data_IF_384080405332
#
_entry.id   IF_384080405332
#
_cell.length_a   1.000
_cell.length_b   1.000
_cell.length_c   1.000
_cell.angle_alpha   90.00
_cell.angle_beta   90.00
_cell.angle_gamma   90.00
#
_symmetry.space_group_name_H-M   'P 1'
#
loop_
_entity.id
_entity.type
_entity.pdbx_description
1 polymer ?
#
# COMPACT_ATOMS: atom_id res chain seq x y z
N UNK A 1 6.83 32.93 9.66
CA UNK A 1 6.26 31.41 10.79
C UNK A 1 6.64 30.12 9.94
N UNK A 2 6.51 29.90 9.09
CA UNK A 2 6.46 28.43 8.36
C UNK A 2 8.10 28.07 7.97
N UNK A 3 8.68 28.97 7.77
CA UNK A 3 9.92 28.42 7.13
C UNK A 3 10.77 27.87 8.27
N UNK A 4 10.38 29.20 9.42
CA UNK A 4 11.46 29.01 10.86
C UNK A 4 11.48 27.17 11.25
N UNK A 5 10.11 27.27 11.40
CA UNK A 5 9.43 25.98 12.03
C UNK A 5 9.65 24.80 11.18
N UNK A 6 10.31 24.89 9.59
CA UNK A 6 10.70 23.83 8.87
C UNK A 6 12.37 23.57 8.83
N UNK A 7 12.84 24.89 9.48
CA UNK A 7 14.45 24.91 9.45
C UNK A 7 15.11 24.17 10.92
N UNK A 8 14.01 24.95 11.96
CA UNK A 8 13.74 24.43 13.68
C UNK A 8 14.16 22.91 13.85
N UNK A 9 15.52 22.79 13.96
CA UNK A 9 15.44 20.91 14.92
C UNK A 9 15.73 21.05 16.18
N UNK A 10 14.60 20.12 16.40
CA UNK A 10 15.00 19.65 18.06
C UNK A 10 14.90 18.27 18.35
N UNK A 11 15.84 17.38 19.09
CA UNK A 11 16.25 15.92 18.91
C UNK A 11 15.64 15.88 20.74
N UNK A 12 15.64 14.81 21.12
CA UNK A 12 15.32 14.38 22.43
C UNK A 12 14.43 14.96 23.41
N UNK A 13 13.20 15.28 22.98
CA UNK A 13 11.99 15.63 22.86
C UNK A 13 10.39 15.27 22.18
N UNK A 14 9.86 15.11 22.03
CA UNK A 14 8.59 15.36 21.29
C UNK A 14 8.15 16.84 21.14
N UNK A 15 7.98 17.57 20.29
CA UNK A 15 7.35 18.43 20.16
C UNK A 15 6.02 19.06 19.43
N UNK A 16 5.93 19.97 19.76
CA UNK A 16 4.55 20.48 19.18
C UNK A 16 4.99 21.16 17.24
N UNK A 17 5.99 21.29 16.79
CA UNK A 17 6.41 21.47 15.77
C UNK A 17 5.53 21.14 14.30
N UNK A 18 5.46 20.02 14.40
CA UNK A 18 4.28 19.31 13.40
C UNK A 18 3.18 19.84 13.18
N UNK A 19 2.39 19.69 13.99
CA UNK A 19 1.03 20.21 14.62
C UNK A 19 1.04 21.56 14.13
N UNK A 20 2.13 22.91 14.80
CA UNK A 20 2.29 23.68 14.21
C UNK A 20 2.18 24.25 12.44
N UNK A 21 3.14 23.34 12.01
CA UNK A 21 3.20 23.02 10.49
C UNK A 21 2.22 23.03 9.88
N UNK A 22 1.52 22.42 10.17
CA UNK A 22 -0.13 21.65 9.85
C UNK A 22 -0.71 22.58 9.44
N UNK A 23 -1.15 23.71 10.74
CA UNK A 23 -2.18 25.02 10.69
C UNK A 23 -1.37 25.84 10.05
N UNK A 24 0.05 26.11 10.07
CA UNK A 24 0.73 26.78 8.98
C UNK A 24 0.26 27.14 7.32
N UNK A 25 -0.41 26.17 6.89
CA UNK A 25 -0.94 24.98 5.59
C UNK A 25 -2.27 25.46 5.15
N UNK A 26 -2.94 25.72 6.33
CA UNK A 26 -4.30 25.97 6.56
C UNK A 26 -5.11 27.26 5.89
N UNK A 27 -5.67 27.52 4.93
CA UNK A 27 -5.65 28.43 4.71
C UNK A 27 -6.63 29.39 5.06
N UNK A 28 -7.61 28.93 5.82
CA UNK A 28 -8.34 29.68 6.75
C UNK A 28 -7.42 30.45 7.87
N UNK A 29 -6.29 29.17 8.29
CA UNK A 29 -5.61 30.14 9.45
C UNK A 29 -4.77 31.00 8.70
N UNK A 30 -4.44 31.03 7.23
CA UNK A 30 -3.48 31.85 6.20
C UNK A 30 -3.67 33.40 5.96
N UNK A 31 -5.26 33.71 6.01
CA UNK A 31 -6.09 34.33 5.63
C UNK A 31 -6.79 35.49 6.71
N UNK A 32 -6.24 34.48 7.90
CA UNK A 32 -6.57 35.56 9.35
C UNK A 32 -7.97 34.96 9.70
N UNK A 33 -8.71 34.07 9.08
CA UNK A 33 -10.16 33.80 9.41
C UNK A 33 -10.15 32.77 10.50
N UNK A 34 -10.07 33.34 11.82
CA UNK A 34 -10.06 32.43 13.15
C UNK A 34 -11.36 32.55 13.98
N UNK A 35 -11.26 31.83 14.94
CA UNK A 35 -12.46 31.77 15.61
C UNK A 35 -11.46 30.90 17.09
N UNK A 36 -12.46 31.15 18.13
CA UNK A 36 -11.64 30.16 19.09
C UNK A 36 -11.92 28.67 19.13
N UNK A 37 -12.95 27.98 18.26
CA UNK A 37 -13.28 27.06 17.73
C UNK A 37 -12.73 26.51 16.68
N UNK A 38 -11.83 27.27 16.10
CA UNK A 38 -11.00 27.40 14.69
C UNK A 38 -10.58 25.66 14.98
N UNK A 39 -10.07 24.78 16.08
CA UNK A 39 -9.36 23.76 15.88
C UNK A 39 -10.67 22.36 15.66
N UNK A 40 -11.68 22.32 16.76
CA UNK A 40 -12.78 21.76 16.62
C UNK A 40 -13.61 21.88 15.11
N UNK A 41 -13.70 23.30 14.41
CA UNK A 41 -14.53 23.30 13.13
C UNK A 41 -13.08 22.46 12.26
N UNK A 42 -11.76 22.74 12.17
CA UNK A 42 -10.87 22.40 10.60
C UNK A 42 -10.65 20.58 11.28
N UNK A 43 -10.67 20.66 12.50
CA UNK A 43 -9.68 19.03 12.46
C UNK A 43 -10.34 18.58 13.73
N UNK A 44 -12.02 18.27 13.65
CA UNK A 44 -12.84 17.33 14.38
C UNK A 44 -12.37 15.87 15.00
N UNK A 45 -11.83 15.47 14.30
CA UNK A 45 -10.76 14.08 14.72
C UNK A 45 -9.29 14.71 15.39
N UNK A 46 -8.91 15.48 15.57
CA UNK A 46 -7.62 15.82 16.20
C UNK A 46 -6.74 15.13 15.18
N UNK A 47 -6.82 14.61 13.95
CA UNK A 47 -5.56 14.33 13.30
C UNK A 47 -4.48 15.73 12.68
N UNK A 48 -3.68 15.93 13.25
CA UNK A 48 -3.09 16.87 12.74
C UNK A 48 -1.58 16.49 11.74
N UNK A 49 -1.89 15.59 10.41
CA UNK A 49 -1.06 14.76 9.15
C UNK A 49 -0.78 15.43 8.76
N UNK A 50 0.55 16.01 8.06
CA UNK A 50 0.94 16.78 6.30
C UNK A 50 0.67 15.64 5.80
N UNK A 51 0.43 15.63 4.66
CA UNK A 51 0.27 14.75 3.52
C UNK A 51 1.85 15.09 2.74
N UNK A 52 3.19 15.08 2.99
CA UNK A 52 3.75 15.21 1.72
C UNK A 52 4.10 14.87 0.94
N UNK A 53 4.74 14.97 -0.25
CA UNK A 53 4.43 14.81 -1.75
C UNK A 53 5.13 13.83 -1.70
N UNK A 54 6.38 13.13 -1.35
CA UNK A 54 6.77 11.80 -0.84
C UNK A 54 5.98 10.89 -0.40
N UNK A 55 4.76 11.39 0.53
CA UNK A 55 4.06 10.39 1.09
C UNK A 55 2.87 9.79 -0.54
N UNK A 56 2.33 11.19 -0.99
CA UNK A 56 1.36 11.38 -2.18
C UNK A 56 2.06 10.40 -3.45
N UNK A 57 3.30 10.58 -3.84
CA UNK A 57 4.13 9.83 -4.78
C UNK A 57 3.95 8.41 -4.16
N UNK A 58 4.55 7.97 -2.90
CA UNK A 58 4.71 7.09 -2.43
C UNK A 58 3.14 5.69 -2.61
N UNK A 59 2.08 6.69 -2.18
CA UNK A 59 1.20 6.14 -1.98
C UNK A 59 0.28 5.99 -3.69
N UNK A 60 1.18 6.68 -4.70
CA UNK A 60 -0.19 6.92 -6.52
C UNK A 60 1.00 5.84 -7.09
N UNK A 61 2.12 5.56 -6.58
CA UNK A 61 3.27 4.23 -7.15
C UNK A 61 2.46 2.83 -6.53
N UNK A 62 2.38 3.07 -5.08
CA UNK A 62 1.70 1.60 -4.44
C UNK A 62 0.05 1.44 -5.40
N UNK A 63 -0.52 2.05 -5.49
CA UNK A 63 -1.98 2.21 -5.69
C UNK A 63 -1.27 2.16 -7.61
N UNK A 64 -0.36 2.32 -8.02
CA UNK A 64 -0.54 1.79 -9.70
C UNK A 64 -0.15 0.38 -9.56
N UNK A 65 1.28 0.01 -8.21
CA UNK A 65 1.45 -1.26 -8.24
C UNK A 65 0.17 -2.57 -8.14
N UNK A 66 -0.37 -2.32 -7.56
CA UNK A 66 -1.45 -2.91 -6.96
C UNK A 66 -2.83 -3.59 -8.00
N UNK A 67 -2.99 -1.88 -8.71
CA UNK A 67 -3.86 -2.11 -10.27
C UNK A 67 -3.38 -2.99 -11.15
N UNK A 68 -1.90 -2.96 -11.59
CA UNK A 68 -1.34 -3.21 -12.23
C UNK A 68 -1.21 -5.14 -11.84
N UNK A 69 -1.00 -5.79 -10.69
CA UNK A 69 -0.64 -6.65 -10.38
C UNK A 69 -2.10 -7.55 -10.12
N UNK A 70 -3.21 -6.68 -9.44
CA UNK A 70 -4.56 -7.46 -9.90
C UNK A 70 -4.95 -7.81 -11.56
N UNK A 71 -5.12 -7.00 -12.11
CA UNK A 71 -4.99 -6.81 -13.83
C UNK A 71 -4.03 -8.53 -14.09
N UNK A 72 -3.33 -8.71 -13.40
CA UNK A 72 -2.73 -9.48 -14.40
C UNK A 72 -2.73 -10.74 -13.59
N UNK A 73 -2.95 -10.61 -12.63
CA UNK A 73 -3.65 -12.05 -11.79
C UNK A 73 -5.14 -12.62 -12.24
N UNK A 74 -5.74 -11.41 -12.93
CA UNK A 74 -6.97 -12.47 -14.07
C UNK A 74 -6.09 -12.57 -15.26
N UNK A 75 -5.45 -12.60 -15.91
CA UNK A 75 -4.64 -13.25 -16.92
C UNK A 75 -4.12 -14.70 -16.58
N UNK A 76 -3.83 -14.82 -15.49
CA UNK A 76 -2.78 -16.08 -14.96
C UNK A 76 -4.03 -16.80 -14.57
N UNK A 77 -5.25 -16.19 -14.10
CA UNK A 77 -6.41 -17.31 -13.69
C UNK A 77 -7.49 -17.66 -14.78
N UNK A 78 -7.65 -16.88 -16.28
CA UNK A 78 -8.01 -16.97 -16.81
C UNK A 78 -7.40 -18.02 -18.14
N UNK A 79 -6.76 -19.11 -18.21
CA UNK A 79 -6.12 -19.55 -18.87
C UNK A 79 -5.88 -20.77 -18.56
N UNK A 80 -6.77 -21.81 -18.32
CA UNK A 80 -7.12 -23.11 -18.40
C UNK A 80 -8.28 -23.76 -18.07
N UNK A 81 -9.18 -23.31 -19.14
CA UNK A 81 -10.46 -24.15 -19.33
C UNK A 81 -10.17 -25.72 -20.18
N UNK A 82 -8.85 -25.71 -20.29
CA UNK A 82 -8.34 -26.78 -21.57
C UNK A 82 -7.34 -26.91 -21.99
N UNK A 83 -5.78 -27.08 -21.33
CA UNK A 83 -5.03 -27.37 -20.76
C UNK A 83 -4.46 -27.80 -19.45
N UNK A 84 -3.53 -28.88 -19.70
CA UNK A 84 -3.64 -30.18 -18.96
C UNK A 84 -2.46 -30.03 -17.34
N UNK A 85 -2.98 -30.16 -16.19
CA UNK A 85 -2.52 -29.97 -14.76
C UNK A 85 -1.05 -30.25 -14.82
N UNK A 86 -0.36 -29.02 -14.34
CA UNK A 86 1.53 -29.61 -14.40
C UNK A 86 1.43 -30.94 -13.60
N UNK A 87 1.26 -32.09 -14.39
CA UNK A 87 1.58 -33.63 -13.19
C UNK A 87 3.00 -33.88 -13.84
N UNK A 88 3.98 -33.55 -12.73
CA UNK A 88 5.50 -33.50 -13.76
C UNK A 88 5.67 -35.12 -14.10
N UNK A 89 6.51 -34.69 -15.55
CA UNK A 89 6.63 -35.83 -15.96
C UNK A 89 7.11 -36.75 -16.01
N UNK A 90 7.69 -37.29 -14.89
CA UNK A 90 8.19 -38.17 -13.81
C UNK A 90 7.27 -38.72 -13.20
N UNK A 91 6.20 -38.36 -12.49
CA UNK A 91 5.03 -38.72 -11.92
C UNK A 91 4.47 -39.88 -13.19
N UNK A 92 4.34 -39.07 -14.25
CA UNK A 92 3.81 -40.04 -15.33
C UNK A 92 4.10 -41.00 -15.99
N UNK A 93 5.98 -40.66 -15.81
CA UNK A 93 6.59 -42.47 -16.32
C UNK A 93 6.60 -43.24 -15.38
N UNK A 94 6.58 -42.93 -13.65
CA UNK A 94 6.06 -43.92 -12.67
C UNK A 94 5.14 -44.68 -13.27
N UNK A 95 3.76 -44.14 -13.00
CA UNK A 95 2.75 -44.76 -13.26
C UNK A 95 2.52 -45.84 -14.54
N UNK A 96 2.84 -45.33 -15.45
CA UNK A 96 3.26 -45.58 -16.78
C UNK A 96 4.22 -47.15 -16.58
N UNK A 97 5.14 -47.43 -15.98
CA UNK A 97 6.36 -48.23 -15.92
C UNK A 97 5.50 -48.98 -14.56
N UNK A 98 4.87 -48.95 -13.74
CA UNK A 98 4.03 -50.22 -12.77
C UNK A 98 2.69 -50.55 -13.31
N UNK A 99 2.10 -49.55 -13.97
CA UNK A 99 0.85 -50.33 -14.51
C UNK A 99 1.58 -51.68 -15.90
N UNK A 100 2.83 -51.70 -16.41
CA UNK A 100 3.18 -52.78 -16.81
C UNK A 100 3.81 -53.89 -16.01
N UNK A 101 4.56 -53.78 -14.86
CA UNK A 101 4.49 -54.88 -13.55
C UNK A 101 3.47 -55.63 -12.84
N UNK A 102 2.40 -55.32 -13.39
CA UNK A 102 0.77 -55.72 -12.53
C UNK A 102 0.38 -57.50 -13.25
N UNK A 103 1.74 -58.10 -13.70
CA UNK A 103 1.53 -59.86 -14.31
C UNK A 103 1.46 -60.37 -12.81
N UNK A 104 0.21 -61.04 -12.65
CA UNK A 104 -0.48 -61.94 -11.60
C UNK A 104 0.80 -62.77 -11.08
N UNK A 105 1.15 -63.02 -9.74
CA UNK A 105 1.09 -63.83 -9.54
C UNK A 105 0.31 -65.02 -9.02
N UNK A 106 0.55 -66.29 -9.95
CA UNK A 106 -0.13 -67.90 -9.89
C UNK A 106 0.26 -68.30 -8.62
#
# INVERSE_FOLDING_TARGET
>A
MKRALEEYRVSGVETTIGFHRVIMDNERFAVGALSTRFLEEEYPDNVYRRLTDDLRERAALAVAIDKYSRERKITVGSGNAGAPVNRSNWKLTYRRAGLRQFGGSR
#
